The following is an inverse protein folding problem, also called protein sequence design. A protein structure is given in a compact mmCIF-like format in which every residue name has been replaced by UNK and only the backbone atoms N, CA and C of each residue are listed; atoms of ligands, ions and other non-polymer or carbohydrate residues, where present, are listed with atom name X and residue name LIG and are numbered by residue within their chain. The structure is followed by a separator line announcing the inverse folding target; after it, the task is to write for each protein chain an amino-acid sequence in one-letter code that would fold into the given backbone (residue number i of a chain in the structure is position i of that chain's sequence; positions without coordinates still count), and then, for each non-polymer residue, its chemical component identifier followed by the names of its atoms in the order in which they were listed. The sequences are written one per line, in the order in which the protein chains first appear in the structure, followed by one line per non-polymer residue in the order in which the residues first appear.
data_IF_959860989451
#
_entry.id   IF_959860989451
#
_cell.length_a   1.000
_cell.length_b   1.000
_cell.length_c   1.000
_cell.angle_alpha   90.00
_cell.angle_beta   90.00
_cell.angle_gamma   90.00
#
_symmetry.space_group_name_H-M   'P 1'
#
loop_
_entity.id
_entity.type
_entity.pdbx_description
1 polymer ?
#
# COMPACT_ATOMS: atom_id res chain seq x y z
N UNK A 1 -20.78 -12.75 -15.23
CA UNK A 1 -19.64 -12.67 -15.58
C UNK A 1 -18.86 -12.11 -13.87
N UNK A 2 -18.55 -13.24 -12.97
CA UNK A 2 -18.33 -12.77 -11.80
C UNK A 2 -16.79 -12.14 -11.51
N UNK A 3 -16.85 -11.26 -11.12
CA UNK A 3 -16.08 -10.19 -10.23
C UNK A 3 -16.18 -10.45 -8.81
N UNK A 4 -14.95 -11.10 -8.29
CA UNK A 4 -15.34 -11.35 -6.60
C UNK A 4 -15.50 -10.28 -5.75
N UNK A 5 -15.86 -10.27 -5.13
CA UNK A 5 -16.35 -9.28 -3.76
C UNK A 5 -16.10 -10.31 -3.07
N UNK A 6 -14.90 -10.54 -2.16
CA UNK A 6 -14.53 -11.50 -1.19
C UNK A 6 -14.78 -10.27 -0.07
N UNK A 7 -15.88 -10.37 1.13
CA UNK A 7 -15.84 -9.71 1.27
C UNK A 7 -14.80 -10.73 3.25
N UNK A 8 -14.40 -9.84 4.06
CA UNK A 8 -13.39 -9.96 4.48
C UNK A 8 -12.52 -9.45 5.33
N UNK A 9 -12.54 -7.84 5.98
CA UNK A 9 -11.47 -7.03 6.43
C UNK A 9 -10.13 -7.41 5.66
N UNK A 10 -10.06 -6.11 4.49
CA UNK A 10 -8.69 -5.54 4.26
C UNK A 10 -7.21 -5.34 5.32
N UNK A 11 -6.90 -5.99 5.33
CA UNK A 11 -5.43 -6.19 6.22
C UNK A 11 -4.49 -4.87 5.72
N UNK A 12 -3.97 -4.62 6.97
CA UNK A 12 -2.83 -3.24 6.11
C UNK A 12 -1.94 -4.19 5.10
N UNK A 13 -1.43 -5.34 5.31
CA UNK A 13 -0.81 -6.13 5.14
C UNK A 13 -0.86 -6.35 3.50
N UNK A 14 -2.39 -6.49 3.23
CA UNK A 14 -2.63 -6.83 1.87
C UNK A 14 -3.03 -5.79 1.31
N UNK A 15 -3.61 -4.17 1.75
CA UNK A 15 -3.74 -2.78 1.13
C UNK A 15 -2.09 -2.68 0.79
N UNK A 16 -1.10 -2.83 1.52
CA UNK A 16 0.37 -2.57 1.24
C UNK A 16 0.99 -3.56 -0.12
N UNK A 17 0.83 -4.67 0.01
CA UNK A 17 1.10 -5.70 -1.03
C UNK A 17 0.50 -5.09 -2.16
N UNK A 18 -0.52 -4.78 -1.92
CA UNK A 18 -1.29 -4.33 -3.91
C UNK A 18 -0.97 -3.15 -3.84
N UNK A 19 -1.22 -1.94 -3.13
CA UNK A 19 -0.45 -0.50 -3.39
C UNK A 19 1.09 -0.70 -3.84
N UNK A 20 1.76 -1.55 -3.87
CA UNK A 20 3.21 -2.05 -3.96
C UNK A 20 3.22 -2.42 -4.90
N UNK A 21 2.49 -3.31 -5.44
CA UNK A 21 2.37 -4.31 -7.08
C UNK A 21 1.98 -3.84 -7.86
N UNK A 22 1.15 -2.32 -7.63
CA UNK A 22 0.54 -1.37 -8.65
C UNK A 22 1.87 -0.38 -8.94
N UNK A 23 2.47 -0.02 -7.79
CA UNK A 23 4.05 0.82 -7.64
C UNK A 23 4.82 0.40 -8.51
N UNK A 24 5.27 -0.44 -8.77
CA UNK A 24 6.11 -1.79 -9.19
C UNK A 24 5.47 -1.72 -10.97
N UNK A 25 4.37 -2.12 -10.81
CA UNK A 25 4.02 -1.90 -12.48
C UNK A 25 3.79 -0.71 -13.32
N UNK A 26 3.41 0.58 -12.43
CA UNK A 26 3.69 1.59 -12.95
C UNK A 26 5.53 2.09 -13.42
N UNK A 27 5.93 1.55 -12.60
CA UNK A 27 7.46 2.07 -12.70
C UNK A 27 8.18 1.08 -14.09
N UNK A 28 7.65 -0.18 -14.40
CA UNK A 28 8.17 -1.35 -15.08
C UNK A 28 7.58 -0.80 -16.45
N UNK A 29 6.75 -0.16 -16.87
CA UNK A 29 5.71 0.28 -17.86
C UNK A 29 6.47 1.30 -18.64
N UNK A 30 6.01 0.81 -19.95
CA UNK A 30 6.67 1.99 -21.21
C UNK A 30 5.53 2.70 -21.06
N UNK A 31 4.21 2.64 -20.72
CA UNK A 31 2.96 3.66 -20.98
C UNK A 31 3.48 4.81 -21.10
N UNK A 32 2.94 5.88 -21.59
CA UNK A 32 3.12 7.43 -21.61
C UNK A 32 2.42 7.80 -20.10
N UNK A 33 3.24 9.12 -19.54
CA UNK A 33 2.88 8.80 -18.07
C UNK A 33 2.21 9.77 -17.75
N UNK A 34 1.55 10.35 -19.09
CA UNK A 34 0.46 11.43 -19.38
C UNK A 34 -0.79 10.72 -20.31
N UNK A 35 -1.15 9.38 -20.26
CA UNK A 35 -1.87 8.59 -20.59
C UNK A 35 -2.84 8.47 -19.36
N UNK A 36 -3.97 8.62 -20.15
CA UNK A 36 -5.43 8.53 -19.03
C UNK A 36 -5.44 7.41 -17.97
N UNK A 37 -4.72 6.34 -18.44
CA UNK A 37 -5.10 4.74 -18.47
C UNK A 37 -3.91 4.96 -16.86
N UNK A 38 -2.82 5.36 -17.25
CA UNK A 38 -1.39 5.95 -16.60
C UNK A 38 -2.11 6.33 -15.41
N UNK A 39 -2.50 7.56 -15.23
CA UNK A 39 -2.50 8.30 -14.88
C UNK A 39 -4.02 7.95 -13.87
N UNK A 40 -4.82 7.00 -14.42
CA UNK A 40 -5.89 6.48 -13.15
C UNK A 40 -5.23 5.59 -12.80
N UNK A 41 -4.44 4.40 -12.62
CA UNK A 41 -3.18 3.62 -12.27
C UNK A 41 -2.46 4.37 -11.22
N UNK A 42 -2.05 5.26 -10.98
CA UNK A 42 -1.57 6.11 -10.34
C UNK A 42 -2.02 6.24 -9.31
N UNK A 43 -3.52 7.43 -9.41
CA UNK A 43 -4.47 7.86 -8.96
C UNK A 43 -4.93 6.68 -7.50
N UNK A 44 -5.01 5.44 -8.55
CA UNK A 44 -5.63 4.28 -7.41
C UNK A 44 -4.51 3.84 -6.66
N UNK A 45 -3.56 3.62 -6.98
CA UNK A 45 -1.66 3.55 -5.75
C UNK A 45 -1.95 4.62 -5.11
N UNK A 46 -2.09 5.80 -5.49
CA UNK A 46 -1.89 6.61 -4.38
C UNK A 46 -3.06 6.19 -3.19
N UNK A 47 -4.00 6.03 -3.56
CA UNK A 47 -5.69 6.17 -2.93
C UNK A 47 -5.42 4.66 -1.43
N UNK A 48 -4.81 3.73 -2.43
CA UNK A 48 -4.38 2.54 -1.51
C UNK A 48 -3.55 2.46 -0.46
N UNK A 49 -2.28 3.24 -1.08
CA UNK A 49 -1.02 3.11 -0.13
C UNK A 49 -1.47 4.48 1.08
N UNK A 50 -2.30 5.45 0.75
CA UNK A 50 -2.58 6.35 1.62
C UNK A 50 -3.94 5.78 2.93
N UNK A 51 -4.31 4.91 2.40
CA UNK A 51 -5.11 3.93 3.54
C UNK A 51 -4.48 2.92 3.85
N UNK A 52 -3.59 2.50 3.46
CA UNK A 52 -2.29 1.96 4.12
C UNK A 52 -1.57 2.76 5.55
N UNK A 53 -1.43 3.68 5.05
CA UNK A 53 -0.81 5.09 5.94
C UNK A 53 -1.82 5.02 7.18
N UNK A 54 -3.17 5.04 6.86
CA UNK A 54 -3.87 5.97 7.81
C UNK A 54 -4.28 4.35 8.64
N UNK A 55 -3.75 2.97 7.95
CA UNK A 55 -4.24 2.20 8.73
C UNK A 55 -3.18 1.72 9.87
N UNK A 56 -2.06 1.43 9.37
CA UNK A 56 -0.77 1.65 10.28
C UNK A 56 -0.66 2.14 11.39
N UNK A 57 -1.02 3.49 11.11
CA UNK A 57 -1.16 4.48 12.37
C UNK A 57 -2.06 4.63 13.37
N UNK A 58 -3.74 4.09 12.55
CA UNK A 58 -4.92 3.75 13.61
C UNK A 58 -4.55 2.41 14.46
N UNK A 59 -3.60 1.29 13.80
CA UNK A 59 -2.74 0.30 14.67
C UNK A 59 -2.02 0.67 15.41
N UNK A 60 -0.72 1.78 15.56
CA UNK A 60 -0.42 1.81 16.71
C UNK A 60 1.33 0.97 16.39
N UNK A 61 1.60 0.64 15.27
CA UNK A 61 2.11 -0.78 14.85
C UNK A 61 3.59 0.43 15.40
N UNK A 62 3.60 1.47 15.33
CA UNK A 62 4.83 2.42 15.72
C UNK A 62 4.76 3.15 16.42
N UNK A 63 5.75 3.31 17.93
CA UNK A 63 5.41 3.98 18.75
C UNK A 63 7.13 4.72 18.60
N UNK A 64 7.25 6.22 18.55
CA UNK A 64 7.87 7.16 18.77
C UNK A 64 9.31 7.08 20.01
N UNK A 65 8.81 6.03 20.82
CA UNK A 65 10.29 5.67 21.59
C UNK A 65 10.71 3.74 21.57
N UNK A 66 9.96 3.59 20.21
CA UNK A 66 10.65 1.80 19.88
C UNK A 66 11.75 2.09 18.94
N UNK A 67 12.70 1.23 19.45
CA UNK A 67 13.96 0.51 19.04
C UNK A 67 13.15 0.15 17.56
N UNK A 68 14.09 -0.41 16.47
CA UNK A 68 13.86 -0.82 15.20
C UNK A 68 14.05 -2.31 15.35
N UNK A 69 14.78 -3.10 16.26
CA UNK A 69 14.94 -4.33 16.68
C UNK A 69 13.58 -4.85 17.42
N UNK A 70 12.73 -4.06 18.45
CA UNK A 70 11.70 -4.26 18.91
C UNK A 70 10.27 -4.33 18.03
N UNK A 71 10.37 -4.23 16.68
CA UNK A 71 9.46 -3.82 15.23
C UNK A 71 9.10 -5.70 15.33
N UNK A 72 8.34 -5.59 14.84
CA UNK A 72 8.21 -7.46 14.34
C UNK A 72 8.69 -7.28 12.89
N UNK A 73 9.30 -8.02 12.51
CA UNK A 73 9.72 -8.15 11.13
C UNK A 73 8.92 -8.45 9.83
N UNK A 74 8.18 -8.73 10.29
CA UNK A 74 6.64 -8.40 9.20
C UNK A 74 6.10 -6.95 9.04
N UNK A 75 6.49 -6.17 9.62
CA UNK A 75 5.88 -4.99 10.49
C UNK A 75 6.81 -3.80 9.63
N UNK A 76 8.19 -4.10 9.36
CA UNK A 76 9.40 -3.67 8.94
C UNK A 76 8.87 -2.52 7.59
N UNK A 77 8.27 -3.73 6.98
CA UNK A 77 8.25 -3.11 5.36
C UNK A 77 7.22 -1.80 5.48
N UNK A 78 6.11 -1.73 6.26
CA UNK A 78 5.41 -0.45 6.90
C UNK A 78 6.38 0.87 7.02
N UNK A 79 7.44 0.69 7.12
CA UNK A 79 8.70 1.70 7.24
C UNK A 79 8.64 2.52 5.81
N UNK A 80 7.90 1.95 4.72
CA UNK A 80 8.50 2.35 3.54
C UNK A 80 7.00 3.29 3.17
N UNK A 81 6.18 3.12 4.29
CA UNK A 81 4.87 4.28 4.16
C UNK A 81 5.26 5.46 4.82
N UNK A 82 5.29 7.22 4.45
CA UNK A 82 4.92 7.89 5.30
C UNK A 82 4.78 8.24 6.55
#
# INVERSE_FOLDING_TARGET
MSADLEDGSETVSGLFDKGLKIYHGLCDTMDPSNSPEYQAKVRSCIQILEDATRLVSSLGLFSTNESVDEVATNDLKFFLLP
#
